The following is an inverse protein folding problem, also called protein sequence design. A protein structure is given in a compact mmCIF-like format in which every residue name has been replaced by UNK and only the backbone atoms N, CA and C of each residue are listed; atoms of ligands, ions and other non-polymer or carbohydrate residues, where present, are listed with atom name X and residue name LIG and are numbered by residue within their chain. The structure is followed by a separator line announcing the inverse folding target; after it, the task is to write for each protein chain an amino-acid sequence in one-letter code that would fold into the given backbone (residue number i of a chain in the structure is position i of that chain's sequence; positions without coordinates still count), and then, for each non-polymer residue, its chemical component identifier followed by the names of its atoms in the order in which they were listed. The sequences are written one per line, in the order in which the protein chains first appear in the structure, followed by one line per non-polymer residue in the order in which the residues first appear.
data_IF_523753494489
#
_entry.id   IF_523753494489
#
_cell.length_a   1.000
_cell.length_b   1.000
_cell.length_c   1.000
_cell.angle_alpha   90.00
_cell.angle_beta   90.00
_cell.angle_gamma   90.00
#
_symmetry.space_group_name_H-M   'P 1'
#
loop_
_entity.id
_entity.type
_entity.pdbx_description
1 polymer ?
#
# COMPACT_ATOMS: atom_id res chain seq x y z
N UNK A 1 -28.61 39.33 -23.25
CA UNK A 1 -27.05 39.59 -22.65
C UNK A 1 -26.69 38.71 -21.87
N UNK A 2 -26.02 37.52 -22.45
CA UNK A 2 -25.87 36.37 -21.03
C UNK A 2 -24.74 36.93 -21.14
N UNK A 3 -24.71 36.35 -19.28
CA UNK A 3 -23.75 36.47 -18.28
C UNK A 3 -23.35 35.08 -18.75
N UNK A 4 -21.65 35.42 -19.20
CA UNK A 4 -20.48 33.98 -19.06
C UNK A 4 -20.64 33.71 -17.92
N UNK A 5 -20.87 32.59 -17.36
CA UNK A 5 -20.19 31.99 -15.98
C UNK A 5 -19.04 32.03 -16.84
N UNK A 6 -17.47 32.76 -15.70
CA UNK A 6 -16.27 32.13 -15.85
C UNK A 6 -15.99 31.08 -14.95
N UNK A 7 -16.00 29.75 -15.73
CA UNK A 7 -15.75 28.52 -14.78
C UNK A 7 -14.15 28.54 -14.88
N UNK A 8 -14.07 29.08 -13.47
CA UNK A 8 -12.89 29.03 -12.77
C UNK A 8 -11.99 28.31 -13.43
N UNK A 9 -10.97 27.61 -13.60
CA UNK A 9 -10.03 26.55 -13.97
C UNK A 9 -10.52 25.47 -12.09
N UNK A 10 -11.33 24.38 -12.38
CA UNK A 10 -11.32 23.81 -11.25
C UNK A 10 -9.86 23.41 -10.75
N UNK A 11 -9.59 23.97 -9.63
CA UNK A 11 -8.49 24.03 -8.93
C UNK A 11 -8.32 22.50 -9.13
N UNK A 12 -6.78 21.79 -9.10
CA UNK A 12 -6.58 20.70 -9.39
C UNK A 12 -6.57 19.72 -8.18
N UNK A 13 -7.54 18.85 -7.73
CA UNK A 13 -7.97 18.24 -6.54
C UNK A 13 -6.69 16.43 -6.49
N UNK A 14 -6.70 16.07 -5.22
CA UNK A 14 -6.01 14.57 -5.66
C UNK A 14 -6.95 13.70 -5.81
N UNK A 15 -8.31 13.53 -5.97
CA UNK A 15 -8.92 12.82 -6.66
C UNK A 15 -8.83 12.77 -8.01
N UNK A 16 -9.01 14.13 -8.47
CA UNK A 16 -8.75 14.38 -10.04
C UNK A 16 -7.14 13.85 -10.43
N UNK A 17 -6.62 14.09 -9.75
CA UNK A 17 -5.16 13.55 -10.10
C UNK A 17 -5.03 12.08 -10.07
N UNK A 18 -5.48 11.40 -8.79
CA UNK A 18 -5.26 10.39 -9.12
C UNK A 18 -5.63 9.09 -9.87
N UNK A 19 -6.84 9.86 -10.15
CA UNK A 19 -8.08 9.12 -11.10
C UNK A 19 -6.95 9.25 -12.54
N UNK A 20 -6.78 10.34 -13.10
CA UNK A 20 -6.04 10.62 -14.19
C UNK A 20 -4.53 10.08 -14.08
N UNK A 21 -4.03 9.80 -13.23
CA UNK A 21 -2.86 8.63 -13.15
C UNK A 21 -3.05 7.38 -13.03
N UNK A 22 -4.30 7.10 -12.86
CA UNK A 22 -4.77 5.76 -12.65
C UNK A 22 -4.37 5.11 -10.97
N UNK A 23 -4.16 5.95 -10.39
CA UNK A 23 -3.70 5.15 -8.68
C UNK A 23 -4.77 5.70 -7.27
N UNK A 24 -6.26 5.77 -7.91
CA UNK A 24 -7.35 5.61 -7.24
C UNK A 24 -7.07 5.41 -5.55
N UNK A 25 -6.71 3.93 -5.67
CA UNK A 25 -6.11 3.29 -4.80
C UNK A 25 -5.53 4.16 -3.85
N UNK A 26 -4.80 4.64 -4.07
CA UNK A 26 -3.41 6.12 -3.41
C UNK A 26 -4.46 7.12 -2.54
N UNK A 27 -5.79 7.05 -3.05
CA UNK A 27 -6.13 8.82 -3.05
C UNK A 27 -6.29 9.25 -1.67
N UNK A 28 -7.17 8.13 -0.69
CA UNK A 28 -7.16 8.11 1.04
C UNK A 28 -6.16 8.46 1.64
N UNK A 29 -4.91 8.16 1.18
CA UNK A 29 -3.31 8.24 1.47
C UNK A 29 -2.65 9.78 1.08
N UNK A 30 -3.10 10.21 -0.26
CA UNK A 30 -2.49 11.17 -0.42
C UNK A 30 -3.06 12.48 -0.19
N UNK A 31 -4.40 11.99 0.39
CA UNK A 31 -5.38 13.21 0.68
C UNK A 31 -4.88 13.84 2.53
N UNK A 32 -4.67 12.45 3.08
CA UNK A 32 -3.79 12.58 4.80
C UNK A 32 -2.54 12.97 4.24
N UNK A 33 -2.13 13.10 3.59
CA UNK A 33 -0.38 13.29 3.63
C UNK A 33 -0.63 15.05 3.21
N UNK A 34 -1.28 15.46 1.84
CA UNK A 34 -1.96 16.86 1.60
C UNK A 34 -2.00 17.19 2.49
N UNK A 35 -3.32 17.08 3.53
CA UNK A 35 -3.95 17.71 4.46
C UNK A 35 -2.99 18.09 5.72
N UNK A 36 -1.80 17.07 5.77
CA UNK A 36 -1.00 17.07 7.04
C UNK A 36 0.41 18.25 6.97
N UNK A 37 0.63 18.01 5.37
CA UNK A 37 1.99 18.90 5.00
C UNK A 37 1.73 19.85 3.45
N UNK A 38 0.69 19.43 2.95
CA UNK A 38 0.08 20.34 1.99
C UNK A 38 0.48 21.71 1.58
N UNK A 39 0.14 22.47 2.85
CA UNK A 39 0.34 23.91 2.96
C UNK A 39 1.45 24.42 2.76
N UNK A 40 2.83 23.73 3.23
CA UNK A 40 4.19 23.79 3.32
C UNK A 40 4.44 23.68 1.51
N UNK A 41 4.69 22.17 0.98
CA UNK A 41 4.68 22.45 -0.33
C UNK A 41 4.12 23.17 -1.20
N UNK A 42 2.75 23.37 -1.01
CA UNK A 42 2.06 24.78 -1.82
C UNK A 42 2.71 26.47 -1.80
N UNK A 43 3.33 26.32 -0.94
CA UNK A 43 4.03 27.60 -0.62
C UNK A 43 4.87 27.91 -1.45
N UNK A 44 5.98 26.79 -1.09
CA UNK A 44 7.60 26.76 -2.04
C UNK A 44 7.44 25.94 -3.80
N UNK A 45 6.15 24.83 -4.18
CA UNK A 45 6.49 24.06 -5.32
C UNK A 45 5.06 24.91 -6.11
N UNK A 46 3.60 25.47 -5.20
CA UNK A 46 3.00 25.59 -6.11
C UNK A 46 1.81 24.36 -5.83
N UNK A 47 0.46 25.02 -5.67
CA UNK A 47 -0.55 23.75 -5.03
C UNK A 47 -0.86 22.60 -6.13
N UNK A 48 -0.59 22.54 -7.21
CA UNK A 48 -0.64 21.55 -8.49
C UNK A 48 0.51 20.87 -8.07
N UNK A 49 1.61 21.29 -7.96
CA UNK A 49 2.90 20.32 -7.35
C UNK A 49 2.56 19.66 -6.33
N UNK A 50 2.73 20.60 -5.36
CA UNK A 50 2.03 19.34 -4.17
C UNK A 50 0.92 18.53 -4.01
N UNK A 51 0.17 18.56 -4.97
CA UNK A 51 -1.03 17.75 -4.93
C UNK A 51 -0.61 16.35 -5.89
N UNK A 52 0.31 16.77 -6.98
CA UNK A 52 0.53 16.04 -7.46
C UNK A 52 2.00 14.86 -6.85
N UNK A 53 2.89 15.47 -5.62
CA UNK A 53 3.68 15.40 -4.92
C UNK A 53 2.60 14.23 -4.26
N UNK A 54 2.22 14.54 -3.42
CA UNK A 54 1.27 13.65 -2.80
C UNK A 54 0.51 12.86 -3.00
N UNK A 55 0.41 12.63 -4.37
CA UNK A 55 -0.32 11.76 -5.19
C UNK A 55 1.06 10.79 -5.57
N UNK A 56 1.90 11.06 -5.78
CA UNK A 56 3.61 10.34 -6.27
C UNK A 56 3.94 9.80 -5.27
N UNK A 57 3.89 9.97 -3.56
CA UNK A 57 4.35 10.05 -2.56
C UNK A 57 3.48 9.08 -2.09
N UNK A 58 2.09 9.34 -1.86
CA UNK A 58 1.51 8.09 -1.79
C UNK A 58 1.09 6.75 -2.50
N UNK A 59 1.11 6.63 -3.61
CA UNK A 59 1.36 5.62 -4.96
C UNK A 59 2.46 4.65 -4.52
N UNK A 60 3.93 5.14 -4.17
CA UNK A 60 5.20 4.54 -3.65
C UNK A 60 4.65 4.35 -2.43
N UNK A 61 4.20 4.98 -1.15
CA UNK A 61 3.82 4.00 -0.06
C UNK A 61 3.11 2.71 0.07
N UNK A 62 1.89 3.10 -0.67
CA UNK A 62 1.10 1.77 -1.11
C UNK A 62 0.95 0.67 -2.02
N UNK A 63 2.37 1.35 -2.73
CA UNK A 63 2.88 -0.06 -3.77
C UNK A 63 2.25 -0.54 -4.51
N UNK A 64 0.92 0.64 -4.94
CA UNK A 64 0.31 1.12 -6.26
C UNK A 64 0.85 1.05 -7.47
N UNK A 65 2.46 1.49 -7.59
CA UNK A 65 3.19 2.18 -8.79
C UNK A 65 3.65 3.62 -8.47
N UNK A 66 4.77 4.02 -8.72
CA UNK A 66 4.73 6.05 -8.57
C UNK A 66 4.82 6.00 -9.79
N UNK A 67 3.77 6.73 -10.36
CA UNK A 67 4.28 7.71 -11.27
C UNK A 67 5.32 8.47 -12.03
N UNK A 68 5.88 7.94 -13.20
CA UNK A 68 6.83 8.93 -13.57
C UNK A 68 6.92 10.29 -14.01
N UNK A 69 8.26 10.75 -14.17
CA UNK A 69 7.60 12.14 -14.50
C UNK A 69 7.29 12.59 -16.49
N UNK A 70 7.48 11.71 -16.99
CA UNK A 70 7.10 11.79 -18.57
C UNK A 70 5.54 11.39 -18.47
N UNK A 71 5.08 10.86 -17.57
CA UNK A 71 3.43 10.35 -17.51
C UNK A 71 3.11 11.95 -16.99
N UNK A 72 3.42 12.11 -15.82
CA UNK A 72 3.13 13.60 -15.31
C UNK A 72 2.94 14.39 -16.02
N UNK A 73 3.89 14.92 -16.87
CA UNK A 73 4.12 15.77 -17.85
C UNK A 73 3.31 15.89 -18.84
N UNK A 74 3.04 14.48 -19.70
CA UNK A 74 2.07 14.15 -20.39
C UNK A 74 1.25 14.42 -20.27
N UNK A 75 0.20 14.28 -18.92
CA UNK A 75 -1.05 14.50 -17.91
C UNK A 75 -1.29 15.99 -17.60
N UNK A 76 -0.47 16.47 -17.01
CA UNK A 76 -0.54 17.89 -16.39
C UNK A 76 0.50 18.81 -17.19
N UNK A 77 -0.10 20.32 -17.27
CA UNK A 77 1.10 21.27 -17.44
C UNK A 77 1.97 21.86 -16.19
N UNK A 78 2.75 20.92 -15.62
CA UNK A 78 3.68 20.73 -14.95
C UNK A 78 5.03 20.60 -14.44
N UNK A 79 5.83 21.21 -14.28
CA UNK A 79 7.18 20.71 -14.21
C UNK A 79 7.44 19.43 -13.51
N UNK A 80 7.79 18.44 -13.62
CA UNK A 80 7.93 17.17 -13.08
C UNK A 80 8.90 17.40 -11.90
N UNK A 81 9.82 18.10 -12.31
CA UNK A 81 10.83 18.25 -11.14
C UNK A 81 10.17 18.75 -10.07
N UNK A 82 9.65 19.73 -9.57
CA UNK A 82 8.99 20.41 -8.73
C UNK A 82 8.06 19.91 -8.25
N UNK A 83 7.39 18.31 -8.52
CA UNK A 83 5.72 17.64 -8.56
C UNK A 83 7.02 16.62 -7.40
N UNK A 84 8.02 16.13 -8.15
CA UNK A 84 9.40 15.18 -7.51
C UNK A 84 9.72 16.08 -5.85
N UNK A 85 10.25 17.47 -5.89
CA UNK A 85 10.63 18.32 -5.30
C UNK A 85 9.50 18.33 -3.69
N UNK A 86 8.24 18.87 -4.27
CA UNK A 86 7.22 18.82 -3.42
C UNK A 86 6.95 17.17 -2.97
N UNK A 87 7.09 16.14 -3.36
CA UNK A 87 7.33 15.03 -2.79
C UNK A 87 7.85 14.58 -1.46
N UNK A 88 9.34 15.49 -2.17
CA UNK A 88 10.48 14.68 -1.10
C UNK A 88 9.85 15.67 0.52
N UNK A 89 9.56 16.89 -0.19
CA UNK A 89 9.51 17.60 0.94
C UNK A 89 8.48 17.25 2.06
N UNK A 90 7.06 16.75 1.10
CA UNK A 90 6.08 16.19 2.15
C UNK A 90 6.46 14.92 2.73
N UNK A 91 7.32 14.04 2.62
CA UNK A 91 7.96 13.07 2.96
C UNK A 91 8.68 13.44 4.47
N UNK A 92 9.29 14.58 4.27
CA UNK A 92 10.46 15.26 5.20
C UNK A 92 9.29 15.28 6.81
N UNK A 93 8.16 15.53 6.27
CA UNK A 93 7.03 15.56 7.44
C UNK A 93 6.57 14.69 7.98
N UNK A 94 6.77 13.54 7.47
CA UNK A 94 5.89 12.37 7.55
C UNK A 94 7.14 11.27 8.28
N UNK A 95 6.74 10.04 8.85
CA UNK A 95 7.72 9.29 9.67
C UNK A 95 8.15 8.18 8.19
N UNK A 96 9.50 7.79 8.08
CA UNK A 96 9.95 6.94 7.20
C UNK A 96 9.21 5.55 6.83
N UNK A 97 9.14 4.96 5.88
CA UNK A 97 8.41 4.00 5.87
C UNK A 97 9.48 2.66 6.94
N UNK A 98 9.23 1.92 6.83
CA UNK A 98 10.13 0.77 7.23
C UNK A 98 11.29 0.68 6.10
N UNK A 99 12.31 -0.15 7.21
CA UNK A 99 13.29 -0.56 5.54
C UNK A 99 12.64 -1.62 4.79
N UNK A 100 13.33 -1.84 3.49
CA UNK A 100 12.88 -2.53 2.17
C UNK A 100 13.15 -3.83 2.61
N UNK A 101 13.97 -4.28 4.04
CA UNK A 101 14.12 -5.92 4.02
C UNK A 101 12.85 -6.27 4.48
N UNK A 102 12.26 -5.21 5.56
CA UNK A 102 10.87 -5.72 6.43
C UNK A 102 9.66 -5.88 5.78
N UNK A 103 9.88 -4.87 4.92
CA UNK A 103 8.33 -4.64 4.50
C UNK A 103 8.57 -6.37 3.17
N UNK A 104 9.80 -6.49 2.52
CA UNK A 104 9.83 -7.54 1.56
C UNK A 104 9.47 -8.83 2.32
N UNK A 105 10.34 -9.02 3.92
CA UNK A 105 9.66 -9.95 4.51
C UNK A 105 8.52 -9.86 4.36
N UNK A 106 7.56 -9.25 5.32
CA UNK A 106 6.34 -9.12 5.29
C UNK A 106 5.28 -9.36 4.32
N UNK A 107 5.74 -8.73 3.33
CA UNK A 107 4.89 -9.22 1.89
C UNK A 107 4.98 -10.72 1.64
N UNK A 108 6.20 -11.85 2.11
CA UNK A 108 6.72 -12.88 1.37
C UNK A 108 5.79 -13.66 2.27
N UNK A 109 5.65 -13.08 3.69
CA UNK A 109 5.32 -13.82 4.65
C UNK A 109 3.62 -14.13 4.38
N UNK A 110 2.77 -12.59 4.28
CA UNK A 110 1.92 -12.61 3.99
C UNK A 110 1.25 -13.90 2.68
N UNK A 111 1.92 -13.85 1.85
CA UNK A 111 1.98 -14.66 0.16
C UNK A 111 1.70 -15.73 1.06
N UNK A 112 2.94 -16.15 1.64
CA UNK A 112 2.73 -17.61 2.07
C UNK A 112 1.76 -17.97 2.89
N UNK A 113 1.15 -16.85 3.74
CA UNK A 113 -0.14 -16.79 4.76
C UNK A 113 -1.66 -17.69 3.66
N UNK A 114 -1.60 -16.37 2.49
CA UNK A 114 -2.63 -16.59 2.00
C UNK A 114 -2.36 -17.81 1.19
N UNK A 115 -1.00 -18.36 0.64
CA UNK A 115 -1.58 -19.65 -0.18
C UNK A 115 -1.34 -21.00 1.02
N UNK A 116 -1.11 -20.75 2.06
CA UNK A 116 -1.61 -21.87 3.26
C UNK A 116 -3.08 -21.87 3.62
N UNK A 117 -3.61 -20.70 3.36
CA UNK A 117 -5.24 -20.46 3.87
C UNK A 117 -5.95 -21.13 2.44
N UNK A 118 -5.61 -20.86 1.20
CA UNK A 118 -5.99 -21.56 0.27
C UNK A 118 -6.08 -22.98 -0.38
N UNK A 119 -4.92 -23.44 0.52
CA UNK A 119 -4.62 -24.97 0.60
C UNK A 119 -5.79 -25.51 1.48
N UNK A 120 -5.57 -24.82 2.49
CA UNK A 120 -6.47 -25.29 3.67
C UNK A 120 -8.71 -25.29 3.34
N UNK A 121 -8.65 -23.91 2.35
CA UNK A 121 -9.88 -24.38 1.65
C UNK A 121 -10.59 -25.29 0.45
N UNK A 122 -8.96 -25.35 -0.36
CA UNK A 122 -9.05 -26.79 -1.29
C UNK A 122 -9.46 -27.92 -0.27
N UNK A 123 -8.66 -28.22 0.81
CA UNK A 123 -8.59 -29.81 1.55
C UNK A 123 -7.28 -30.13 1.13
N UNK A 124 -7.37 -31.49 2.13
CA UNK A 124 -6.30 -32.15 2.64
C UNK A 124 -5.39 -32.68 2.10
N UNK A 125 -5.79 -32.43 0.37
CA UNK A 125 -4.84 -33.05 -1.12
C UNK A 125 -4.27 -31.97 -2.27
N UNK A 126 -3.88 -30.88 -1.76
CA UNK A 126 -3.44 -29.44 -2.03
C UNK A 126 -2.51 -29.03 -1.14
N UNK A 127 -1.37 -29.17 -1.37
CA UNK A 127 -0.29 -28.50 -0.61
C UNK A 127 -0.42 -27.20 -0.23
N UNK A 128 0.17 -25.86 -0.03
CA UNK A 128 0.73 -25.08 -0.72
C UNK A 128 1.45 -24.80 -1.73
N UNK A 129 1.22 -24.07 -2.48
CA UNK A 129 1.52 -23.92 -4.20
C UNK A 129 2.77 -22.92 -4.08
N UNK A 130 3.91 -22.74 -3.19
CA UNK A 130 4.50 -21.73 -3.06
C UNK A 130 5.36 -21.26 -4.56
N UNK A 131 5.40 -20.38 -5.08
CA UNK A 131 6.47 -20.30 -6.11
C UNK A 131 7.72 -19.59 -5.49
N UNK A 132 8.62 -21.13 -5.69
CA UNK A 132 10.54 -20.97 -5.48
C UNK A 132 10.95 -20.75 -4.31
N UNK A 133 11.77 -21.76 -3.90
CA UNK A 133 12.55 -22.05 -2.55
C UNK A 133 12.18 -21.12 -1.31
N UNK A 134 12.54 -19.30 -1.95
CA UNK A 134 12.75 -18.09 -1.01
C UNK A 134 11.62 -18.16 0.04
N UNK A 135 10.19 -18.56 -0.51
CA UNK A 135 8.88 -18.18 0.01
C UNK A 135 9.06 -19.40 1.18
N UNK A 136 9.83 -20.52 1.04
CA UNK A 136 9.37 -21.68 2.22
C UNK A 136 10.18 -20.83 3.22
N UNK A 137 11.18 -19.93 3.20
CA UNK A 137 12.05 -20.14 4.08
C UNK A 137 11.10 -18.87 4.88
N UNK A 138 10.37 -18.09 4.20
CA UNK A 138 9.44 -16.71 5.20
C UNK A 138 8.75 -17.18 6.02
N UNK A 139 8.18 -18.57 6.32
CA UNK A 139 7.38 -18.44 6.93
C UNK A 139 7.24 -20.11 7.40
N UNK A 140 8.05 -20.67 8.23
CA UNK A 140 8.78 -22.07 8.70
C UNK A 140 7.60 -22.82 9.61
N UNK A 141 7.15 -21.80 10.44
CA UNK A 141 6.28 -22.40 11.36
C UNK A 141 5.19 -22.49 10.88
N UNK A 142 4.22 -21.84 10.18
CA UNK A 142 3.45 -21.76 9.42
C UNK A 142 3.53 -22.76 8.59
N UNK A 143 3.95 -23.33 7.60
CA UNK A 143 4.51 -24.70 6.70
C UNK A 143 4.96 -26.09 7.56
N UNK A 144 5.18 -25.74 8.51
CA UNK A 144 5.56 -26.93 9.36
C UNK A 144 4.01 -27.25 10.33
N UNK A 145 2.94 -26.29 10.40
CA UNK A 145 1.62 -26.37 10.40
C UNK A 145 0.88 -27.08 9.71
N UNK A 146 1.22 -26.53 8.56
CA UNK A 146 0.19 -27.10 7.62
C UNK A 146 0.70 -28.61 7.25
N UNK A 147 1.98 -28.54 6.87
CA UNK A 147 2.74 -30.13 6.54
C UNK A 147 2.06 -31.27 7.41
N UNK A 148 1.82 -30.85 8.50
CA UNK A 148 1.47 -31.88 9.58
C UNK A 148 0.01 -32.04 10.04
N UNK A 149 -0.85 -31.05 9.26
CA UNK A 149 -2.21 -31.59 9.21
C UNK A 149 -2.57 -32.41 7.85
N UNK A 150 -1.77 -32.54 7.11
CA UNK A 150 -1.96 -33.15 5.78
C UNK A 150 -1.18 -34.57 5.30
N UNK A 151 -0.15 -34.48 6.61
CA UNK A 151 0.11 -35.86 7.04
C UNK A 151 -0.93 -36.61 7.61
N UNK A 152 -1.69 -37.53 7.15
CA UNK A 152 -2.76 -38.46 7.77
C UNK A 152 -2.61 -40.09 7.92
N UNK A 153 -0.89 -39.99 8.09
CA UNK A 153 -0.34 -41.07 8.96
C UNK A 153 -0.09 -41.07 10.54
N UNK A 154 -0.36 -40.18 10.99
CA UNK A 154 -0.51 -39.60 12.88
C UNK A 154 -2.15 -40.02 12.93
N UNK A 155 -2.29 -40.90 13.66
CA UNK A 155 -3.54 -41.21 14.40
C UNK A 155 -3.91 -39.65 15.98
N UNK A 156 -3.00 -38.33 15.47
CA UNK A 156 -3.23 -37.35 16.41
C UNK A 156 -3.93 -36.40 15.68
N UNK A 157 -4.97 -36.40 16.38
CA UNK A 157 -6.23 -35.47 15.99
C UNK A 157 -5.54 -34.12 16.60
N UNK A 158 -3.68 -33.39 15.58
CA UNK A 158 -3.99 -32.25 15.81
C UNK A 158 -4.85 -31.24 15.75
N UNK A 159 -5.40 -30.67 16.22
CA UNK A 159 -6.24 -29.41 15.93
C UNK A 159 -5.92 -28.51 14.75
N UNK A 160 -6.72 -29.11 13.92
CA UNK A 160 -6.47 -28.70 12.27
C UNK A 160 -6.03 -26.72 12.68
N UNK A 161 -5.04 -26.75 11.33
CA UNK A 161 -5.19 -25.49 10.84
C UNK A 161 -6.44 -24.97 10.59
N UNK A 162 -6.89 -24.01 11.65
CA UNK A 162 -8.24 -23.53 11.85
C UNK A 162 -8.61 -22.17 10.64
N UNK A 163 -9.06 -22.42 9.19
CA UNK A 163 -9.01 -21.34 8.81
C UNK A 163 -9.59 -20.00 9.09
N UNK A 164 -10.35 -19.76 10.38
CA UNK A 164 -10.87 -18.67 10.66
C UNK A 164 -9.37 -17.80 11.55
N UNK A 165 -8.95 -18.82 12.41
CA UNK A 165 -7.55 -18.23 12.90
C UNK A 165 -6.58 -17.51 11.94
N UNK A 166 -6.25 -18.14 10.31
CA UNK A 166 -5.83 -18.04 9.56
C UNK A 166 -5.89 -16.66 8.78
N UNK A 167 -7.39 -16.20 8.80
CA UNK A 167 -7.83 -15.22 8.40
C UNK A 167 -7.44 -14.17 8.87
N UNK A 168 -7.75 -14.23 10.25
CA UNK A 168 -7.54 -13.26 11.31
C UNK A 168 -5.91 -13.00 11.30
N UNK A 169 -4.96 -13.80 10.61
CA UNK A 169 -3.86 -13.52 10.86
C UNK A 169 -3.04 -12.67 9.87
N UNK A 170 -3.58 -13.37 8.52
CA UNK A 170 -3.61 -12.55 7.16
C UNK A 170 -4.03 -10.93 7.65
N UNK A 171 -5.15 -10.61 7.85
CA UNK A 171 -5.76 -9.30 8.27
C UNK A 171 -4.47 -8.54 8.75
N UNK A 172 -4.47 -8.99 9.84
CA UNK A 172 -2.99 -8.51 11.22
C UNK A 172 -1.88 -8.14 10.04
N UNK A 173 -1.41 -9.18 9.46
CA UNK A 173 -0.05 -9.35 8.53
C UNK A 173 -0.11 -8.35 7.60
N UNK A 174 -1.58 -8.09 6.80
CA UNK A 174 -2.32 -6.69 6.31
C UNK A 174 -1.97 -5.60 7.08
N UNK A 175 -2.33 -5.71 7.93
CA UNK A 175 -2.18 -3.90 8.40
C UNK A 175 -0.50 -3.60 8.69
N UNK A 176 -0.14 -5.11 9.23
CA UNK A 176 1.16 -4.53 9.61
C UNK A 176 2.38 -4.03 8.36
N UNK A 177 1.61 -4.84 7.43
CA UNK A 177 2.11 -4.65 6.14
C UNK A 177 1.92 -3.29 5.38
N UNK A 178 0.90 -2.58 5.82
CA UNK A 178 0.35 -1.25 5.18
C UNK A 178 0.94 -0.19 6.31
N UNK A 179 0.83 -0.71 7.76
CA UNK A 179 1.67 0.62 8.43
C UNK A 179 3.58 0.78 8.40
N UNK A 180 4.02 -0.42 8.25
CA UNK A 180 5.10 -0.69 7.84
C UNK A 180 5.68 0.17 6.51
N UNK A 181 4.33 0.14 5.54
CA UNK A 181 4.75 1.01 4.07
C UNK A 181 4.34 2.43 4.06
N UNK A 182 3.68 2.24 4.80
CA UNK A 182 3.24 4.22 5.58
C UNK A 182 3.78 4.84 5.76
N UNK A 183 4.32 4.11 7.37
CA UNK A 183 5.20 4.75 8.41
C UNK A 183 4.21 4.93 9.03
N UNK A 184 4.70 5.12 10.68
CA UNK A 184 3.32 5.40 11.81
C UNK A 184 3.03 6.66 11.93
N UNK A 185 3.52 7.75 11.08
CA UNK A 185 2.49 8.88 11.19
C UNK A 185 1.32 8.98 10.42
N UNK A 186 1.62 8.60 9.03
CA UNK A 186 0.76 8.56 7.81
C UNK A 186 -0.04 7.10 7.84
N UNK A 187 0.26 6.33 8.40
CA UNK A 187 -1.08 5.15 9.14
C UNK A 187 -1.98 5.81 10.09
N UNK A 188 -1.50 6.57 11.29
CA UNK A 188 -2.39 7.09 12.18
C UNK A 188 -3.13 8.43 11.35
N UNK A 189 -2.80 8.82 10.97
CA UNK A 189 -3.54 10.16 10.06
C UNK A 189 -4.83 9.38 9.18
N UNK A 190 -4.34 8.18 8.03
CA UNK A 190 -5.46 7.43 7.57
C UNK A 190 -6.33 6.80 8.79
N UNK A 191 -6.12 6.31 9.59
CA UNK A 191 -6.95 5.28 10.04
C UNK A 191 -7.05 5.47 11.67
N UNK A 192 -6.72 6.54 12.09
CA UNK A 192 -7.28 7.22 13.56
C UNK A 192 -8.23 8.55 13.47
N UNK A 193 -8.19 9.14 12.32
CA UNK A 193 -8.80 10.43 11.69
C UNK A 193 -10.45 9.98 11.42
N UNK A 194 -10.58 9.21 11.28
CA UNK A 194 -12.54 8.58 11.06
C UNK A 194 -13.11 8.71 12.13
#
# INVERSE_FOLDING_TARGET
MGQRHLEMPTELTIDCAAHRLEVDAAATVARAAFEHAGEMATLEYGRSAAVLGAVRLAARRTGVGEPDRDRIAATFDVDPERVVHADELLATYLSPPADADEIRSLRRTLIVAQEVLAAVERGRSAGPELPGSHLADAAPFLLARASSHLDSRTDCEYPGLDAAALRDHIDRLEADLELARLGTKLYGLVYTEN
#
